data_IF_166816998073
#
_entry.id   IF_166816998073
#
_cell.length_a   1.000
_cell.length_b   1.000
_cell.length_c   1.000
_cell.angle_alpha   90.00
_cell.angle_beta   90.00
_cell.angle_gamma   90.00
#
_symmetry.space_group_name_H-M   'P 1'
#
loop_
_entity.id
_entity.type
_entity.pdbx_description
1 polymer ?
#
# COMPACT_ATOMS: atom_id res chain seq x y z
N UNK A 1 -20.17 -35.57 -5.45
CA UNK A 1 -19.29 -34.50 -5.06
C UNK A 1 -19.40 -33.17 -5.37
N UNK A 2 -20.00 -32.75 -4.08
CA UNK A 2 -20.19 -31.26 -4.32
C UNK A 2 -19.25 -30.45 -4.13
N UNK A 3 -17.95 -30.13 -5.08
CA UNK A 3 -17.11 -29.22 -4.39
C UNK A 3 -17.13 -27.88 -4.75
N UNK A 4 -18.17 -27.13 -3.88
CA UNK A 4 -17.96 -26.33 -3.85
C UNK A 4 -17.40 -25.16 -3.36
N UNK A 5 -15.85 -25.27 -3.98
CA UNK A 5 -14.75 -24.82 -3.32
C UNK A 5 -15.27 -23.48 -3.81
N UNK A 6 -15.74 -22.47 -2.70
CA UNK A 6 -15.57 -21.15 -3.21
C UNK A 6 -14.41 -20.71 -3.35
N UNK A 7 -13.86 -19.42 -4.26
CA UNK A 7 -12.36 -19.25 -4.32
C UNK A 7 -11.93 -18.62 -3.31
N UNK A 8 -10.81 -18.95 -2.02
CA UNK A 8 -10.70 -18.59 -1.33
C UNK A 8 -10.39 -16.99 -1.04
N UNK A 9 -10.84 -16.05 0.11
CA UNK A 9 -10.99 -14.77 0.18
C UNK A 9 -9.57 -14.03 -0.01
N UNK A 10 -9.57 -13.26 -0.85
CA UNK A 10 -8.10 -12.54 -0.93
C UNK A 10 -7.81 -12.11 0.33
N UNK A 11 -6.35 -12.20 0.11
CA UNK A 11 -5.19 -11.71 1.65
C UNK A 11 -4.86 -10.30 1.42
N UNK A 12 -5.53 -9.33 2.00
CA UNK A 12 -5.16 -8.39 1.99
C UNK A 12 -3.77 -8.38 3.09
N UNK A 13 -2.69 -7.67 2.49
CA UNK A 13 -0.83 -7.58 2.92
C UNK A 13 -0.87 -6.06 3.12
N UNK A 14 -0.82 -5.55 4.44
CA UNK A 14 -1.08 -3.99 4.98
C UNK A 14 0.61 -3.87 4.74
N UNK A 15 1.05 -3.11 4.18
CA UNK A 15 2.80 -2.62 3.34
C UNK A 15 3.10 -1.22 4.33
N UNK A 16 3.29 -1.10 5.66
CA UNK A 16 3.71 0.03 6.08
C UNK A 16 4.81 0.85 6.00
N UNK A 17 5.70 1.58 5.28
CA UNK A 17 7.65 1.80 4.95
C UNK A 17 6.91 2.58 4.26
N UNK A 18 8.54 3.20 3.49
CA UNK A 18 8.62 3.99 2.72
C UNK A 18 8.39 3.44 0.89
N UNK A 19 8.71 4.44 0.12
CA UNK A 19 8.40 3.52 -0.95
C UNK A 19 9.81 2.28 -1.97
N UNK A 20 10.79 2.38 -0.87
CA UNK A 20 12.21 1.34 -1.19
C UNK A 20 11.16 0.24 -0.49
N UNK A 21 10.96 0.42 0.99
CA UNK A 21 10.28 -0.99 1.38
C UNK A 21 9.26 -1.26 0.48
N UNK A 22 8.24 -0.87 0.10
CA UNK A 22 7.04 -1.25 -1.18
C UNK A 22 7.70 -1.99 -2.09
N UNK A 23 8.97 -1.35 -2.90
CA UNK A 23 9.73 -1.75 -4.07
C UNK A 23 10.04 -3.12 -3.97
N UNK A 24 10.86 -2.96 -2.34
CA UNK A 24 11.44 -4.43 -2.30
C UNK A 24 10.98 -5.51 -1.77
N UNK A 25 9.35 -5.29 -1.62
CA UNK A 25 8.41 -6.53 -1.01
C UNK A 25 7.88 -6.56 -2.52
N UNK A 26 7.46 -5.93 -3.20
CA UNK A 26 6.88 -6.31 -4.63
C UNK A 26 8.15 -6.77 -5.91
N UNK A 27 9.19 -6.49 -5.42
CA UNK A 27 9.85 -6.89 -6.47
C UNK A 27 10.07 -8.47 -6.43
N UNK A 28 10.19 -9.07 -4.68
CA UNK A 28 10.04 -10.28 -4.16
C UNK A 28 9.15 -10.98 -5.01
N UNK A 29 7.88 -10.36 -4.22
CA UNK A 29 6.97 -10.95 -4.70
C UNK A 29 6.84 -11.15 -6.19
N UNK A 30 6.95 -9.97 -7.29
CA UNK A 30 7.12 -10.62 -8.27
C UNK A 30 7.57 -11.86 -8.91
N UNK A 31 9.39 -11.85 -8.48
CA UNK A 31 10.11 -12.72 -8.83
C UNK A 31 9.80 -14.05 -8.33
N UNK A 32 9.19 -14.38 -7.20
CA UNK A 32 8.68 -15.77 -6.51
C UNK A 32 7.30 -15.96 -7.18
N UNK A 33 6.32 -14.95 -7.45
CA UNK A 33 5.29 -15.66 -8.03
C UNK A 33 4.88 -15.13 -9.68
N UNK A 34 5.63 -14.69 -10.51
CA UNK A 34 6.02 -14.72 -11.90
C UNK A 34 5.96 -15.99 -12.43
N UNK A 35 6.42 -16.97 -11.75
CA UNK A 35 6.05 -18.33 -12.65
C UNK A 35 4.82 -19.57 -12.00
N UNK A 36 4.12 -18.72 -11.32
CA UNK A 36 3.04 -19.47 -10.89
C UNK A 36 1.88 -18.82 -11.43
N UNK A 37 0.28 -19.26 -11.55
CA UNK A 37 -0.44 -19.44 -12.18
C UNK A 37 -1.62 -17.74 -12.41
N UNK A 38 -1.94 -16.69 -13.43
CA UNK A 38 -2.11 -15.27 -13.01
C UNK A 38 -3.32 -15.60 -12.29
N UNK A 39 -4.22 -16.49 -11.34
CA UNK A 39 -5.11 -16.46 -10.00
C UNK A 39 -4.18 -16.15 -9.23
N UNK A 40 -3.20 -16.60 -8.98
CA UNK A 40 -2.81 -15.55 -7.81
C UNK A 40 -2.40 -14.18 -7.30
N UNK A 41 -2.31 -13.36 -8.49
CA UNK A 41 -2.30 -11.52 -8.36
C UNK A 41 -3.44 -11.20 -8.27
N UNK A 42 -4.83 -12.16 -8.37
CA UNK A 42 -5.89 -11.59 -7.69
C UNK A 42 -6.09 -11.98 -6.03
N UNK A 43 -5.42 -13.04 -5.85
CA UNK A 43 -5.61 -13.57 -4.20
C UNK A 43 -4.40 -12.89 -3.15
N UNK A 44 -4.10 -11.92 -3.60
CA UNK A 44 -2.91 -11.08 -2.67
C UNK A 44 -3.02 -9.71 -3.09
N UNK A 45 -3.68 -8.83 -2.29
CA UNK A 45 -3.83 -7.66 -2.30
C UNK A 45 -3.32 -6.75 -1.28
N UNK A 46 -2.30 -5.57 -2.13
CA UNK A 46 -1.80 -5.25 -1.17
C UNK A 46 -1.67 -3.33 -0.95
N UNK A 47 -2.25 -3.04 0.55
CA UNK A 47 -2.32 -2.07 1.12
C UNK A 47 -1.37 -0.68 1.37
N UNK A 48 -1.28 -0.04 0.91
CA UNK A 48 0.07 0.87 1.44
C UNK A 48 -0.01 1.67 2.26
N UNK A 49 0.60 1.67 3.33
CA UNK A 49 0.56 2.78 4.54
C UNK A 49 1.97 3.52 4.11
N UNK A 50 2.04 4.66 3.59
CA UNK A 50 3.25 5.70 3.82
C UNK A 50 4.17 5.87 5.21
N UNK A 51 5.17 5.68 5.38
CA UNK A 51 5.64 5.69 6.80
C UNK A 51 7.05 6.37 6.18
N UNK A 52 7.42 7.47 7.00
CA UNK A 52 8.74 8.45 6.69
C UNK A 52 8.50 9.27 5.73
N UNK A 53 9.66 9.87 4.89
CA UNK A 53 9.96 11.44 4.46
C UNK A 53 9.49 10.82 2.84
N UNK A 54 9.04 11.36 2.04
CA UNK A 54 9.25 11.74 0.79
C UNK A 54 8.55 10.14 0.22
N UNK A 55 6.80 9.79 0.69
CA UNK A 55 6.28 8.61 -0.43
C UNK A 55 5.31 9.54 -1.78
N UNK A 56 6.41 9.33 -2.67
CA UNK A 56 5.70 9.41 -4.52
C UNK A 56 4.54 8.30 -4.45
N UNK A 57 4.77 6.90 -4.25
CA UNK A 57 3.87 6.43 -4.78
C UNK A 57 2.66 6.94 -3.47
N UNK A 58 2.42 7.05 -2.53
CA UNK A 58 1.73 7.51 -1.94
C UNK A 58 0.62 8.90 -2.56
N UNK A 59 1.30 9.67 -3.03
CA UNK A 59 1.05 11.00 -3.98
C UNK A 59 0.53 10.31 -5.07
N UNK A 60 0.94 9.60 -5.48
CA UNK A 60 -0.02 8.82 -6.86
C UNK A 60 -1.12 8.18 -6.31
N UNK A 61 -0.71 7.43 -5.97
CA UNK A 61 -1.71 7.18 -5.52
C UNK A 61 -3.36 7.42 -4.75
N UNK A 62 -2.93 8.76 -4.18
CA UNK A 62 -4.03 9.72 -3.75
C UNK A 62 -4.67 10.17 -4.50
N UNK A 63 -3.55 10.49 -5.60
CA UNK A 63 -4.19 11.37 -7.31
C UNK A 63 -5.21 10.50 -7.99
N UNK A 64 -4.72 9.12 -8.24
CA UNK A 64 -5.94 8.54 -8.61
C UNK A 64 -6.75 7.47 -7.61
N UNK A 65 -7.31 7.78 -6.13
CA UNK A 65 -7.72 7.02 -5.12
C UNK A 65 -8.14 7.99 -4.72
N UNK A 66 -9.41 8.76 -4.60
CA UNK A 66 -10.10 9.37 -3.36
C UNK A 66 -9.96 9.18 -1.88
N UNK A 67 -10.23 7.42 -1.78
CA UNK A 67 -10.26 6.81 -0.78
C UNK A 67 -9.07 7.20 -0.07
N UNK A 68 -8.00 6.70 -0.89
CA UNK A 68 -6.35 6.62 -0.50
C UNK A 68 -5.90 8.11 0.52
N UNK A 69 -6.18 9.10 -1.01
CA UNK A 69 -6.05 10.33 -0.48
C UNK A 69 -6.93 11.42 0.63
N UNK A 70 -7.98 10.61 1.06
CA UNK A 70 -8.82 11.03 2.52
C UNK A 70 -8.06 10.30 3.74
N UNK A 71 -7.72 9.19 3.78
CA UNK A 71 -6.36 8.19 4.59
C UNK A 71 -5.61 8.84 5.13
N UNK A 72 -4.75 9.13 3.96
CA UNK A 72 -3.21 9.17 3.81
C UNK A 72 -2.83 10.46 2.77
N UNK A 73 -3.68 11.86 3.24
CA UNK A 73 -3.40 12.93 2.71
C UNK A 73 -2.34 13.41 3.42
N UNK A 74 -0.70 13.49 2.30
CA UNK A 74 0.75 13.42 2.54
C UNK A 74 0.78 14.59 3.81
N UNK A 75 0.30 15.77 3.82
CA UNK A 75 0.47 16.78 4.51
C UNK A 75 0.00 16.49 6.07
N UNK A 76 -1.56 15.73 5.79
CA UNK A 76 -1.92 15.76 7.19
C UNK A 76 -1.47 14.24 7.99
N UNK A 77 -1.11 13.37 7.20
CA UNK A 77 -0.43 12.09 7.71
C UNK A 77 0.53 11.87 8.09
N UNK A 78 1.40 12.97 7.50
CA UNK A 78 2.71 13.31 8.19
C UNK A 78 2.70 14.03 9.38
N UNK A 79 2.41 15.22 9.61
CA UNK A 79 2.27 15.88 10.66
C UNK A 79 0.96 14.62 11.86
N UNK A 80 0.77 13.97 11.20
CA UNK A 80 -0.28 12.90 12.49
C UNK A 80 0.25 12.04 13.17
N UNK A 81 1.57 11.95 12.42
CA UNK A 81 2.44 10.67 12.71
C UNK A 81 3.73 11.19 13.51
N UNK A 82 4.13 12.56 13.11
CA UNK A 82 4.96 13.25 14.34
C UNK A 82 3.86 13.70 15.46
N UNK A 83 3.04 13.43 15.53
CA UNK A 83 2.23 13.90 16.80
C UNK A 83 1.82 12.59 17.89
N UNK A 84 1.26 11.93 16.39
CA UNK A 84 1.62 10.73 17.51
C UNK A 84 2.60 9.83 18.19
N UNK A 85 3.39 10.17 18.00
CA UNK A 85 4.72 9.94 19.00
C UNK A 85 4.47 10.92 20.32
N UNK A 86 3.82 11.75 20.41
CA UNK A 86 4.03 12.37 21.76
C UNK A 86 2.30 12.44 22.29
N UNK A 87 1.22 12.12 21.37
CA UNK A 87 -0.32 12.61 21.88
C UNK A 87 -1.04 10.87 21.41
N UNK A 88 -1.28 10.29 22.77
CA UNK A 88 -2.35 9.36 22.44
C UNK A 88 -3.22 9.29 22.07
N UNK A 89 -4.03 10.39 21.83
CA UNK A 89 -5.23 10.75 21.16
C UNK A 89 -5.28 10.77 19.36
N UNK A 90 -4.16 11.32 19.08
CA UNK A 90 -3.54 11.47 17.25
C UNK A 90 -2.97 10.04 17.37
N UNK A 91 -2.24 9.20 17.98
CA UNK A 91 -2.01 7.57 17.85
C UNK A 91 -3.53 6.76 18.02
N UNK A 92 -4.24 6.88 18.13
CA UNK A 92 -5.75 6.65 18.32
C UNK A 92 -6.26 7.03 16.95
N UNK A 93 -6.16 8.17 16.52
CA UNK A 93 -6.85 8.71 14.69
C UNK A 93 -6.14 8.16 14.01
N UNK A 94 -4.70 7.59 13.99
CA UNK A 94 -3.77 7.15 13.44
C UNK A 94 -4.15 5.42 13.02
N UNK A 95 -4.59 5.04 13.60
CA UNK A 95 -4.81 3.90 13.69
C UNK A 95 -6.78 3.85 13.04
N UNK A 96 -7.62 4.50 13.51
CA UNK A 96 -8.39 4.84 13.23
C UNK A 96 -8.69 5.16 11.54
N UNK A 97 -7.44 6.01 10.96
CA UNK A 97 -7.57 5.67 9.73
C UNK A 97 -6.66 4.73 8.52
N UNK A 98 -6.08 3.81 9.63
CA UNK A 98 -5.72 2.52 8.86
C UNK A 98 -6.58 1.62 8.82
N UNK A 99 -7.40 1.40 9.98
CA UNK A 99 -8.70 0.67 9.90
C UNK A 99 -9.72 1.19 9.08
N UNK A 100 -10.39 2.51 9.15
CA UNK A 100 -11.13 2.52 8.12
C UNK A 100 -10.28 1.98 6.22
N UNK A 101 -9.45 2.62 5.65
CA UNK A 101 -8.72 2.00 4.99
C UNK A 101 -8.30 0.24 4.57
N UNK A 102 -8.36 -0.37 5.57
CA UNK A 102 -8.20 -1.84 5.62
C UNK A 102 -9.81 -1.98 5.17
N UNK A 103 -10.50 -1.71 5.70
CA UNK A 103 -11.97 -1.95 5.55
C UNK A 103 -12.33 -1.18 4.12
N UNK A 104 -12.10 -0.14 3.95
CA UNK A 104 -13.09 0.49 2.79
C UNK A 104 -12.09 0.51 1.57
N UNK A 105 -11.11 -0.32 1.32
CA UNK A 105 -10.35 -0.31 0.22
C UNK A 105 -10.89 -2.01 -0.19
N UNK A 106 -11.52 -1.56 -1.56
CA UNK A 106 -12.09 -2.15 -2.66
C UNK A 106 -11.48 -2.06 -3.55
N UNK A 107 -11.22 -1.31 -4.56
CA UNK A 107 -10.73 -1.31 -5.77
C UNK A 107 -9.30 -1.46 -5.38
N UNK A 108 -8.76 -2.39 -6.00
CA UNK A 108 -7.71 -3.02 -6.62
C UNK A 108 -6.62 -2.31 -7.98
N UNK A 109 -5.57 -1.45 -7.34
CA UNK A 109 -5.00 -0.76 -8.90
C UNK A 109 -3.94 -1.70 -9.19
N UNK A 110 -4.28 -2.24 -10.61
CA UNK A 110 -3.35 -2.80 -11.73
C UNK A 110 -2.15 -1.96 -11.88
N UNK A 111 -1.27 -1.60 -11.09
CA UNK A 111 -0.40 -1.07 -11.06
C UNK A 111 0.47 -1.96 -12.42
N UNK A 112 1.29 -1.80 -13.13
CA UNK A 112 2.41 -2.22 -13.91
C UNK A 112 3.38 -2.28 -12.85
N UNK A 113 4.21 -3.54 -12.60
CA UNK A 113 5.21 -3.19 -11.83
C UNK A 113 6.85 -2.22 -12.57
N UNK A 114 6.52 -2.42 -14.02
CA UNK A 114 7.33 -1.01 -14.70
C UNK A 114 7.03 -0.03 -14.18
N UNK A 115 5.79 0.28 -13.86
CA UNK A 115 5.27 2.10 -13.61
C UNK A 115 5.92 2.55 -12.18
N UNK A 116 5.57 1.29 -11.43
CA UNK A 116 6.01 1.47 -9.75
C UNK A 116 7.72 1.28 -9.68
N UNK A 117 8.06 0.66 -10.40
CA UNK A 117 9.76 0.71 -10.41
C UNK A 117 10.56 1.72 -11.30
N UNK A 118 9.90 2.60 -12.49
CA UNK A 118 9.91 3.30 -13.04
C UNK A 118 9.72 4.89 -12.26
N UNK A 119 8.95 5.22 -11.09
CA UNK A 119 9.01 6.57 -10.34
C UNK A 119 10.22 6.38 -9.69
N UNK A 120 11.05 4.83 -8.99
CA UNK A 120 11.85 5.28 -8.07
C UNK A 120 13.66 5.17 -9.04
N UNK A 121 13.15 6.34 -10.82
CA UNK A 121 14.67 6.48 -11.58
C UNK A 121 15.39 7.50 -9.62
N UNK A 122 15.94 7.34 -9.04
CA UNK A 122 16.89 8.16 -8.31
C UNK A 122 17.56 8.83 -9.29
N UNK A 123 17.66 9.67 -9.28
CA UNK A 123 18.57 11.07 -9.66
C UNK A 123 20.04 9.93 -8.78
N UNK A 124 20.75 9.10 -9.32
CA UNK A 124 22.14 9.07 -8.98
C UNK A 124 22.90 10.17 -8.44
N UNK A 125 22.98 11.06 -7.22
CA UNK A 125 23.76 12.35 -7.58
C UNK A 125 24.96 11.48 -6.95
N UNK A 126 26.25 12.21 -7.78
CA UNK A 126 27.16 11.92 -7.49
C UNK A 126 28.25 10.52 -6.39
#
# INVERSE_FOLDING_TARGET
CNSNAKPPSPIKVLLAGSDSFVNSVLRHYVEQLSFKSPDWQNYIRFLIVPLGSNNLLARYLASVDGVYAAAFSVDLWKELLERAEVQKTDCQEMLNRVHRYLHGASTTLQLPIAEAMITYKEKRSV
#
